data_IF_483814119677
#
_entry.id   IF_483814119677
#
_cell.length_a   1.000
_cell.length_b   1.000
_cell.length_c   1.000
_cell.angle_alpha   90.00
_cell.angle_beta   90.00
_cell.angle_gamma   90.00
#
_symmetry.space_group_name_H-M   'P 1'
#
loop_
_entity.id
_entity.type
_entity.pdbx_description
1 polymer ?
#
# COMPACT_ATOMS: atom_id res chain seq x y z
N UNK A 1 17.83 -6.73 -2.64
CA UNK A 1 16.19 -7.21 -2.15
C UNK A 1 15.43 -5.96 -1.54
N UNK A 2 14.04 -5.08 -1.86
CA UNK A 2 14.07 -4.43 -1.07
C UNK A 2 12.93 -5.01 0.52
N UNK A 3 13.31 -4.23 1.56
CA UNK A 3 13.13 -4.84 2.76
C UNK A 3 12.17 -4.10 3.31
N UNK A 4 11.77 -3.23 3.26
CA UNK A 4 10.86 -2.02 3.50
C UNK A 4 10.87 -0.80 2.71
N UNK A 5 9.60 0.03 2.42
CA UNK A 5 9.51 1.17 2.53
C UNK A 5 8.51 2.12 3.76
N UNK A 6 9.01 3.18 4.20
CA UNK A 6 8.38 4.20 5.16
C UNK A 6 7.75 5.40 4.17
N UNK A 7 6.53 5.29 4.81
CA UNK A 7 5.05 6.60 4.97
C UNK A 7 4.78 6.99 6.17
N UNK A 8 4.47 8.53 5.95
CA UNK A 8 4.28 9.08 6.95
C UNK A 8 2.43 8.79 7.36
N UNK A 9 1.99 8.74 8.63
CA UNK A 9 0.72 8.83 8.47
C UNK A 9 0.21 9.04 9.96
N UNK A 10 -0.99 10.10 9.75
CA UNK A 10 -1.16 10.78 10.87
C UNK A 10 -1.77 9.79 12.09
N UNK A 11 -1.67 9.75 13.39
CA UNK A 11 -2.04 8.81 14.36
C UNK A 11 -3.62 8.27 14.15
N UNK A 12 -4.52 9.52 13.65
CA UNK A 12 -5.62 8.98 13.81
C UNK A 12 -6.65 7.82 12.79
N UNK A 13 -5.47 8.17 11.53
CA UNK A 13 -5.52 7.10 9.96
C UNK A 13 -4.64 5.88 10.22
N UNK A 14 -3.62 5.36 11.22
CA UNK A 14 -3.29 4.38 11.36
C UNK A 14 -3.99 3.45 11.25
N UNK A 15 -5.13 2.77 11.82
CA UNK A 15 -5.94 2.01 12.11
C UNK A 15 -6.63 1.68 10.58
N UNK A 16 -7.11 2.28 9.79
CA UNK A 16 -7.78 2.48 7.98
C UNK A 16 -6.50 2.22 7.32
N UNK A 17 -5.55 2.60 7.81
CA UNK A 17 -3.95 2.29 6.70
C UNK A 17 -3.99 0.92 6.56
N UNK A 18 -3.74 0.63 8.36
CA UNK A 18 -3.28 -1.05 8.13
C UNK A 18 -4.51 -1.78 7.10
N UNK A 19 -6.36 -1.53 7.41
CA UNK A 19 -7.06 -2.13 6.40
C UNK A 19 -6.68 -1.85 5.18
N UNK A 20 -6.34 -0.62 4.77
CA UNK A 20 -5.79 -0.56 3.32
C UNK A 20 -4.96 -1.75 2.68
N UNK A 21 -3.75 -1.96 3.81
CA UNK A 21 -2.86 -2.56 3.12
C UNK A 21 -3.07 -4.42 3.38
N UNK A 22 -3.99 -4.51 3.75
CA UNK A 22 -4.56 -5.53 3.94
C UNK A 22 -5.56 -5.90 2.92
N UNK A 23 -6.63 -5.06 2.49
CA UNK A 23 -6.64 -5.26 0.80
C UNK A 23 -5.87 -6.13 -0.21
N UNK A 24 -4.75 -5.23 -0.06
CA UNK A 24 -3.49 -5.37 -1.27
C UNK A 24 -2.34 -7.02 -0.93
N UNK A 25 -2.95 -7.49 0.74
CA UNK A 25 -2.26 -9.01 1.07
C UNK A 25 -1.55 -8.57 1.88
N UNK A 26 -1.04 -7.59 2.49
CA UNK A 26 -0.54 -7.20 4.06
C UNK A 26 -1.19 -7.70 5.37
N UNK A 27 0.10 -8.20 6.12
CA UNK A 27 -0.77 -8.14 7.27
C UNK A 27 -0.03 -7.64 8.62
N UNK A 28 -0.75 -6.75 9.43
CA UNK A 28 -0.69 -6.22 10.33
C UNK A 28 1.03 -7.03 11.11
N UNK A 29 2.25 -6.51 11.19
CA UNK A 29 3.38 -7.50 12.26
C UNK A 29 3.89 -6.60 13.48
N UNK A 30 4.20 -7.21 14.23
CA UNK A 30 4.79 -6.15 15.57
C UNK A 30 5.54 -5.66 15.34
N UNK A 31 5.62 -4.45 15.19
CA UNK A 31 7.13 -3.54 15.67
C UNK A 31 8.00 -4.17 16.90
N UNK A 32 9.33 -4.00 16.74
CA UNK A 32 9.78 -3.86 18.22
C UNK A 32 9.48 -2.78 19.16
N UNK A 33 9.39 -3.69 20.68
CA UNK A 33 8.83 -2.64 21.36
C UNK A 33 9.44 -1.57 22.05
N UNK A 34 10.44 -0.85 21.91
CA UNK A 34 11.14 0.58 21.62
C UNK A 34 10.40 1.61 20.93
N UNK A 35 10.15 0.80 19.49
CA UNK A 35 9.79 1.61 18.89
C UNK A 35 8.12 1.54 18.44
N UNK A 36 7.64 0.59 19.24
CA UNK A 36 5.75 -0.20 19.02
C UNK A 36 4.74 1.37 19.17
N UNK A 37 5.21 2.02 20.16
CA UNK A 37 4.40 3.29 20.39
C UNK A 37 4.36 4.69 18.72
N UNK A 38 4.65 4.58 18.35
CA UNK A 38 5.82 5.45 16.79
C UNK A 38 5.46 4.97 15.48
N UNK A 39 5.27 3.81 15.57
CA UNK A 39 5.30 2.89 14.06
C UNK A 39 4.31 1.84 14.22
N UNK A 40 3.94 1.49 13.04
CA UNK A 40 3.16 0.20 12.91
C UNK A 40 3.47 -0.98 11.50
N UNK A 41 3.90 -1.44 11.40
CA UNK A 41 4.20 -2.42 10.45
C UNK A 41 3.34 -3.53 9.77
N UNK A 42 3.61 -3.25 8.10
CA UNK A 42 2.50 -4.10 7.94
C UNK A 42 3.83 -5.55 6.61
N UNK A 43 3.39 -6.68 6.65
CA UNK A 43 4.06 -7.27 5.76
C UNK A 43 3.61 -8.31 4.71
N UNK A 44 3.86 -8.01 3.48
CA UNK A 44 3.75 -9.36 2.67
C UNK A 44 4.80 -9.94 1.88
N UNK A 45 5.39 -10.88 1.99
CA UNK A 45 6.36 -12.61 1.75
C UNK A 45 7.56 -11.52 2.09
N UNK A 46 8.03 -11.14 3.09
CA UNK A 46 9.29 -10.51 3.40
C UNK A 46 9.32 -9.00 2.80
N UNK A 47 8.27 -8.35 2.55
CA UNK A 47 8.75 -6.83 2.15
C UNK A 47 7.69 -6.14 3.29
N UNK A 48 7.75 -5.14 4.00
CA UNK A 48 7.39 -4.43 4.86
C UNK A 48 7.04 -2.97 4.33
N UNK A 49 6.09 -2.34 4.75
CA UNK A 49 5.66 -1.01 5.01
C UNK A 49 5.45 -0.41 6.23
N UNK A 50 6.30 0.59 6.42
CA UNK A 50 6.62 0.77 7.78
C UNK A 50 5.77 2.16 8.09
N UNK A 51 4.75 1.85 8.90
CA UNK A 51 3.57 3.17 8.88
C UNK A 51 4.12 4.01 10.20
N UNK A 52 4.91 5.38 9.89
CA UNK A 52 5.70 6.45 10.62
C UNK A 52 4.76 7.29 11.22
N UNK A 53 3.96 7.30 12.67
CA UNK A 53 3.10 8.10 13.31
C UNK A 53 3.86 9.44 13.23
N UNK A 54 2.92 10.42 12.63
CA UNK A 54 3.29 11.73 12.81
C UNK A 54 1.75 12.89 12.55
N UNK A 55 1.54 13.78 13.65
CA UNK A 55 0.72 14.69 13.40
C UNK A 55 1.38 15.69 12.22
N UNK A 56 2.72 15.34 11.41
CA UNK A 56 2.53 16.39 10.46
C UNK A 56 3.10 15.20 9.45
N UNK A 57 2.20 14.52 9.41
CA UNK A 57 2.54 13.44 7.95
C UNK A 57 2.65 14.21 6.67
N UNK A 58 3.19 13.50 6.17
CA UNK A 58 3.61 14.21 4.42
C UNK A 58 3.31 13.16 3.82
N UNK A 59 2.61 13.61 2.37
CA UNK A 59 2.38 12.15 1.05
C UNK A 59 3.06 12.77 0.05
N UNK A 60 3.70 11.74 -0.30
CA UNK A 60 4.28 12.25 -1.97
C UNK A 60 3.29 12.96 -3.18
N UNK A 61 3.09 13.88 -4.16
CA UNK A 61 2.63 14.59 -4.56
C UNK A 61 2.35 12.82 -5.70
N UNK A 62 3.73 12.56 -6.30
CA UNK A 62 3.47 11.39 -7.55
C UNK A 62 4.67 10.30 -7.19
N UNK A 63 5.26 10.35 -5.84
CA UNK A 63 6.00 8.82 -5.69
C UNK A 63 4.76 7.97 -5.02
N UNK A 64 4.96 6.72 -5.20
CA UNK A 64 4.34 5.24 -5.16
C UNK A 64 4.77 4.35 -4.64
N UNK A 65 4.21 3.81 -4.10
CA UNK A 65 4.72 1.95 -4.33
C UNK A 65 3.60 1.52 -5.43
N UNK A 66 4.44 0.36 -5.81
CA UNK A 66 3.87 -0.56 -6.62
C UNK A 66 4.04 -1.88 -5.79
N UNK A 67 3.06 -2.89 -6.37
CA UNK A 67 2.71 -3.67 -5.51
C UNK A 67 1.78 -4.90 -7.25
N UNK A 68 2.29 -5.85 -6.79
CA UNK A 68 1.55 -7.01 -8.09
C UNK A 68 0.56 -7.53 -6.93
N UNK A 69 -0.61 -7.77 -7.52
CA UNK A 69 -1.54 -8.72 -6.64
C UNK A 69 -1.66 -9.62 -6.93
N UNK A 70 -2.34 -11.00 -6.35
CA UNK A 70 -2.76 -12.14 -6.92
C UNK A 70 -3.85 -12.46 -7.56
N UNK A 71 -4.93 -11.62 -7.94
CA UNK A 71 -6.20 -11.53 -8.16
C UNK A 71 -6.13 -10.04 -8.58
N UNK A 72 -5.99 -9.66 -9.55
CA UNK A 72 -6.36 -8.50 -10.17
C UNK A 72 -7.33 -8.43 -9.80
N UNK A 73 -8.62 -8.35 -10.24
CA UNK A 73 -9.98 -8.20 -10.33
C UNK A 73 -10.66 -8.11 -9.37
N UNK A 74 -10.57 -9.45 -8.58
CA UNK A 74 -11.04 -9.55 -6.53
C UNK A 74 -10.24 -8.22 -5.98
N UNK A 75 -9.14 -7.73 -6.57
CA UNK A 75 -8.65 -6.58 -5.51
C UNK A 75 -9.37 -5.23 -5.87
N UNK A 76 -9.66 -4.84 -7.30
CA UNK A 76 -10.29 -3.86 -7.41
C UNK A 76 -11.75 -4.00 -6.63
N UNK A 77 -12.34 -5.15 -6.76
CA UNK A 77 -13.57 -5.54 -6.36
C UNK A 77 -13.78 -5.24 -4.94
N UNK A 78 -12.73 -5.51 -3.95
CA UNK A 78 -12.52 -5.44 -2.96
C UNK A 78 -12.12 -3.92 -2.20
N UNK A 79 -11.75 -3.14 -3.10
CA UNK A 79 -11.23 -1.92 -3.04
C UNK A 79 -12.20 -1.20 -2.92
N UNK A 80 -13.19 -1.34 -4.20
CA UNK A 80 -14.54 -0.58 -4.07
C UNK A 80 -15.82 -0.94 -3.18
N UNK A 81 -15.55 -1.96 -2.68
CA UNK A 81 -16.48 -2.67 -1.72
C UNK A 81 -16.28 -1.79 -0.35
N UNK A 82 -14.85 -1.70 -0.38
CA UNK A 82 -14.54 -0.86 0.89
C UNK A 82 -13.81 0.78 0.96
N UNK A 83 -14.77 1.38 -0.36
CA UNK A 83 -15.12 2.58 -0.61
C UNK A 83 -13.72 3.04 -0.93
N UNK A 84 -12.78 2.58 -1.72
CA UNK A 84 -11.84 2.70 -2.77
C UNK A 84 -11.67 2.64 -3.65
N UNK A 85 -11.90 3.57 -5.23
CA UNK A 85 -11.93 4.05 -6.00
C UNK A 85 -10.42 3.61 -6.82
N UNK A 86 -10.23 2.30 -7.22
CA UNK A 86 -9.13 1.91 -8.04
C UNK A 86 -8.93 2.15 -9.79
N UNK A 87 -8.42 3.47 -10.11
CA UNK A 87 -8.33 3.90 -11.28
C UNK A 87 -7.14 2.96 -12.19
N UNK A 88 -8.42 2.14 -13.57
CA UNK A 88 -7.53 1.47 -14.29
C UNK A 88 -6.43 2.39 -15.00
N UNK A 89 -5.61 2.04 -15.75
CA UNK A 89 -4.70 2.96 -17.01
C UNK A 89 -4.37 2.32 -17.56
N UNK A 90 -3.37 2.77 -18.78
CA UNK A 90 -3.15 2.21 -19.79
C UNK A 90 -2.00 1.37 -19.46
N UNK A 91 -1.93 -0.03 -20.04
CA UNK A 91 -1.13 -0.70 -20.14
C UNK A 91 0.25 -0.66 -20.54
N UNK A 92 1.71 -0.79 -20.21
CA UNK A 92 2.55 -0.20 -20.89
C UNK A 92 3.21 -1.66 -21.18
N UNK A 93 2.75 -2.82 -20.58
CA UNK A 93 3.54 -3.90 -20.65
C UNK A 93 2.61 -5.03 -20.52
N UNK A 94 1.56 -4.96 -21.63
CA UNK A 94 0.43 -5.75 -21.67
C UNK A 94 0.27 -6.77 -20.25
N UNK A 95 0.21 -6.13 -19.30
CA UNK A 95 -0.67 -5.86 -17.90
C UNK A 95 -1.11 -5.19 -17.21
N UNK A 96 -2.14 -5.40 -16.86
CA UNK A 96 -3.53 -4.57 -16.47
C UNK A 96 -2.67 -3.86 -14.87
N UNK A 97 -3.05 -2.70 -14.86
CA UNK A 97 -2.49 -1.64 -13.74
C UNK A 97 -3.31 -0.50 -13.33
N UNK A 98 -3.59 -0.20 -12.29
CA UNK A 98 -4.53 0.25 -11.67
C UNK A 98 -3.99 1.47 -10.56
N UNK A 99 -4.11 2.84 -10.21
CA UNK A 99 -3.93 3.62 -8.91
C UNK A 99 -4.75 3.29 -8.04
N UNK A 100 -4.67 3.28 -6.74
CA UNK A 100 -5.79 3.58 -5.74
C UNK A 100 -4.90 4.38 -4.42
N UNK A 101 -5.76 5.30 -3.96
CA UNK A 101 -5.25 6.34 -2.86
C UNK A 101 -5.82 5.73 -1.65
N UNK A 102 -5.16 5.82 -0.63
CA UNK A 102 -5.52 5.20 0.76
C UNK A 102 -5.73 6.14 1.83
N UNK A 103 -6.43 5.85 2.89
CA UNK A 103 -6.72 6.91 3.30
C UNK A 103 -6.80 8.07 4.11
N UNK A 104 -5.34 8.20 4.39
CA UNK A 104 -4.05 8.84 4.68
C UNK A 104 -3.41 9.77 3.29
N UNK A 105 -4.10 9.38 2.10
CA UNK A 105 -3.82 10.09 0.56
C UNK A 105 -2.56 9.22 0.02
N UNK A 106 -1.92 8.40 0.56
CA UNK A 106 -1.33 7.13 0.10
C UNK A 106 -1.66 6.82 -1.49
N UNK A 107 -0.76 7.10 -2.45
CA UNK A 107 -0.81 6.92 -3.85
C UNK A 107 -0.19 5.82 -3.75
N UNK A 108 -0.85 4.23 -4.17
CA UNK A 108 -0.41 3.08 -4.45
C UNK A 108 -0.81 2.68 -6.25
N UNK A 109 0.11 2.14 -6.89
CA UNK A 109 -0.02 1.53 -8.50
C UNK A 109 -0.56 -0.55 -7.48
N UNK A 110 -1.26 -0.72 -8.67
CA UNK A 110 -1.63 -2.43 -8.06
C UNK A 110 -1.19 -2.73 -9.44
N UNK A 111 -0.76 -3.89 -9.71
CA UNK A 111 -0.20 -4.39 -11.00
C UNK A 111 -0.70 -6.02 -10.95
N UNK A 112 -1.25 -6.38 -12.38
CA UNK A 112 -1.74 -8.12 -12.68
C UNK A 112 -0.40 -8.83 -12.62
N UNK A 113 0.65 -8.09 -13.47
CA UNK A 113 2.23 -8.41 -13.82
C UNK A 113 3.16 -7.78 -13.71
N UNK A 114 4.27 -7.67 -13.30
CA UNK A 114 5.55 -6.84 -13.71
C UNK A 114 6.13 -6.71 -14.71
N UNK A 115 6.60 -5.55 -15.33
CA UNK A 115 6.92 -5.26 -16.40
C UNK A 115 8.64 -6.58 -17.06
N UNK A 116 8.36 -7.14 -18.41
CA UNK A 116 9.06 -7.77 -18.31
C UNK A 116 10.99 -7.46 -18.04
N UNK A 117 11.47 -8.61 -18.02
CA UNK A 117 12.70 -7.98 -17.97
C UNK A 117 13.35 -7.22 -19.36
N UNK A 118 14.33 -6.66 -19.20
CA UNK A 118 15.08 -6.43 -20.47
C UNK A 118 16.17 -7.19 -20.87
#
# INVERSE_FOLDING_TARGET
MLQHVSIEVPPTEVEATVEFWRLLGFSHVPAPEPIAEYVTWVERDGTQIHLLHSDAATVPQLGHAAVIVDDFEATLTALAEAGYEAEETRQLWGARRAFAVGPAGHRVELMDAPPPRA
#
